data_IF_693361640771
#
_entry.id   IF_693361640771
#
_cell.length_a   1.000
_cell.length_b   1.000
_cell.length_c   1.000
_cell.angle_alpha   90.00
_cell.angle_beta   90.00
_cell.angle_gamma   90.00
#
_symmetry.space_group_name_H-M   'P 1'
#
loop_
_entity.id
_entity.type
_entity.pdbx_description
1 polymer ?
#
# COMPACT_ATOMS: atom_id res chain seq x y z
N UNK A 1 -9.42 -22.77 -10.06
CA UNK A 1 -8.72 -21.43 -9.24
C UNK A 1 -10.34 -20.19 -10.25
N UNK A 2 -11.16 -20.20 -9.29
CA UNK A 2 -12.23 -18.83 -9.63
C UNK A 2 -12.03 -17.67 -8.88
N UNK A 3 -11.95 -16.94 -10.16
CA UNK A 3 -11.52 -14.90 -9.13
C UNK A 3 -12.44 -14.57 -10.28
N UNK A 4 -13.10 -13.26 -9.80
CA UNK A 4 -13.78 -12.26 -10.63
C UNK A 4 -12.89 -11.39 -10.77
N UNK A 5 -13.18 -10.53 -11.92
CA UNK A 5 -12.16 -9.54 -12.13
C UNK A 5 -13.32 -7.77 -12.15
N UNK A 6 -13.41 -6.78 -11.32
CA UNK A 6 -13.83 -5.66 -11.12
C UNK A 6 -13.10 -4.84 -12.28
N UNK A 7 -13.55 -4.19 -13.37
CA UNK A 7 -13.62 -3.11 -13.96
C UNK A 7 -14.61 -1.83 -14.33
N UNK A 8 -13.73 -0.99 -14.91
CA UNK A 8 -15.02 0.37 -15.74
C UNK A 8 -14.72 0.09 -17.05
N UNK A 9 -15.85 0.20 -17.14
CA UNK A 9 -16.27 -0.17 -19.17
C UNK A 9 -15.59 0.88 -19.51
N UNK A 10 -15.64 2.21 -18.93
CA UNK A 10 -15.18 3.46 -19.96
C UNK A 10 -13.59 3.30 -20.19
N UNK A 11 -13.00 3.48 -21.33
CA UNK A 11 -11.75 3.28 -21.57
C UNK A 11 -10.74 4.57 -22.34
N UNK A 12 -10.38 5.56 -22.32
CA UNK A 12 -9.97 5.35 -20.73
C UNK A 12 -11.00 5.68 -19.56
N UNK A 13 -11.05 5.08 -18.63
CA UNK A 13 -11.79 5.16 -17.24
C UNK A 13 -11.48 6.67 -16.34
N UNK A 14 -12.35 7.93 -16.43
CA UNK A 14 -12.40 8.46 -15.59
C UNK A 14 -11.97 8.43 -14.07
N UNK A 15 -10.94 9.03 -13.33
CA UNK A 15 -10.53 8.26 -12.02
C UNK A 15 -11.42 8.20 -10.88
N UNK A 16 -12.88 9.19 -11.50
CA UNK A 16 -13.53 9.51 -10.12
C UNK A 16 -15.26 8.48 -10.43
N UNK A 17 -14.57 7.73 -11.74
CA UNK A 17 -15.71 7.00 -12.00
C UNK A 17 -15.39 5.19 -11.66
N UNK A 18 -14.52 4.85 -10.96
CA UNK A 18 -13.46 3.99 -10.70
C UNK A 18 -14.06 2.79 -9.47
N UNK A 19 -14.72 3.90 -8.65
CA UNK A 19 -14.77 3.37 -7.22
C UNK A 19 -14.55 2.10 -7.38
N UNK A 20 -13.14 1.95 -6.36
CA UNK A 20 -12.20 0.74 -6.41
C UNK A 20 -12.99 0.48 -4.68
N UNK A 21 -13.19 0.71 -4.25
CA UNK A 21 -13.94 0.47 -2.95
C UNK A 21 -14.63 -0.73 -3.10
N UNK A 22 -15.33 -0.85 -4.08
CA UNK A 22 -16.40 -2.00 -3.91
C UNK A 22 -15.39 -3.05 -4.97
N UNK A 23 -14.48 -3.43 -4.83
CA UNK A 23 -13.62 -4.47 -4.72
C UNK A 23 -13.38 -5.44 -2.92
N UNK A 24 -13.73 -4.56 -2.29
CA UNK A 24 -13.83 -5.01 -0.93
C UNK A 24 -14.64 -5.61 -0.60
N UNK A 25 -16.24 -4.77 -1.26
CA UNK A 25 -17.64 -5.34 -1.36
C UNK A 25 -17.37 -6.91 -1.64
N UNK A 26 -17.07 -6.66 -2.77
CA UNK A 26 -16.80 -8.00 -3.76
C UNK A 26 -16.16 -9.26 -3.03
N UNK A 27 -15.04 -8.95 -2.45
CA UNK A 27 -14.11 -10.08 -1.55
C UNK A 27 -15.37 -10.32 -0.22
N UNK A 28 -15.44 -9.64 0.18
CA UNK A 28 -16.91 -10.03 0.95
C UNK A 28 -18.10 -10.83 0.89
N UNK A 29 -18.69 -10.19 -0.10
CA UNK A 29 -20.01 -10.85 -0.48
C UNK A 29 -19.64 -12.36 -1.01
N UNK A 30 -18.78 -12.36 -1.86
CA UNK A 30 -17.95 -14.26 -2.97
C UNK A 30 -16.80 -14.24 -1.97
N UNK A 31 -15.98 -14.23 -1.25
CA UNK A 31 -15.16 -15.15 -0.57
C UNK A 31 -13.84 -15.57 -1.43
N UNK A 32 -13.86 -14.79 -2.32
CA UNK A 32 -12.82 -15.48 -3.59
C UNK A 32 -12.01 -14.53 -4.00
N UNK A 33 -10.86 -14.85 -4.27
CA UNK A 33 -9.81 -13.39 -4.49
C UNK A 33 -10.47 -12.50 -5.72
N UNK A 34 -10.56 -11.35 -5.84
CA UNK A 34 -10.72 -10.48 -6.57
C UNK A 34 -9.70 -9.90 -7.63
N UNK A 35 -9.38 -9.80 -8.98
CA UNK A 35 -8.36 -9.00 -9.61
C UNK A 35 -9.36 -7.49 -10.13
N UNK A 36 -8.46 -7.10 -10.74
CA UNK A 36 -8.84 -5.43 -11.02
C UNK A 36 -8.53 -5.31 -12.74
N UNK A 37 -8.98 -5.46 -13.56
CA UNK A 37 -8.39 -4.48 -15.03
C UNK A 37 -8.52 -3.35 -15.12
N UNK A 38 -7.55 -2.83 -15.21
CA UNK A 38 -7.00 -0.84 -14.46
C UNK A 38 -7.45 -0.53 -16.16
N UNK A 39 -8.51 0.18 -16.43
CA UNK A 39 -8.36 0.85 -17.85
C UNK A 39 -8.15 2.80 -17.67
N UNK A 40 -7.55 3.15 -16.39
CA UNK A 40 -7.56 4.28 -16.11
C UNK A 40 -6.11 4.46 -16.99
N UNK A 41 -5.79 5.83 -17.09
CA UNK A 41 -4.07 6.06 -17.08
C UNK A 41 -3.34 6.23 -15.90
N UNK A 42 -2.17 6.36 -15.75
CA UNK A 42 -1.28 6.29 -15.04
C UNK A 42 -1.01 4.64 -13.71
N UNK A 43 -0.86 5.14 -12.62
CA UNK A 43 -0.02 4.01 -11.97
C UNK A 43 -1.38 4.00 -10.81
N UNK A 44 -2.27 4.90 -10.22
CA UNK A 44 -2.79 5.19 -9.10
C UNK A 44 -3.58 4.15 -8.56
N UNK A 45 -4.53 3.38 -9.71
CA UNK A 45 -5.50 2.90 -9.62
C UNK A 45 -5.03 1.36 -8.98
N UNK A 46 -3.82 1.09 -9.77
CA UNK A 46 -3.28 -0.09 -9.44
C UNK A 46 -2.93 -0.21 -8.22
N UNK A 47 -2.01 0.63 -7.47
CA UNK A 47 -1.62 0.75 -6.54
C UNK A 47 -2.93 0.59 -5.30
N UNK A 48 -3.56 1.77 -5.25
CA UNK A 48 -4.83 1.49 -4.85
C UNK A 48 -5.11 0.12 -4.84
N UNK A 49 -5.50 -0.46 -5.21
CA UNK A 49 -6.63 -1.62 -5.72
C UNK A 49 -5.01 -2.76 -5.25
N UNK A 50 -3.89 -2.68 -5.12
CA UNK A 50 -3.32 -3.79 -4.18
C UNK A 50 -3.55 -3.80 -2.96
N UNK A 51 -3.46 -2.27 -2.82
CA UNK A 51 -3.61 -1.96 -1.01
C UNK A 51 -5.16 -2.69 -0.56
N UNK A 52 -5.94 -2.70 -1.25
CA UNK A 52 -7.18 -3.40 -1.19
C UNK A 52 -7.35 -4.80 -1.31
N UNK A 53 -6.17 -5.25 -1.16
CA UNK A 53 -5.76 -6.73 -1.43
C UNK A 53 -5.92 -7.59 -2.89
N UNK A 54 -6.57 -6.46 -3.67
CA UNK A 54 -5.40 -7.05 -5.29
C UNK A 54 -4.47 -8.03 -5.47
N UNK A 55 -4.32 -9.26 -5.92
CA UNK A 55 -2.84 -10.14 -6.55
C UNK A 55 -3.32 -10.24 -7.79
N UNK A 56 -3.66 -9.96 -9.08
CA UNK A 56 -4.21 -9.78 -9.79
C UNK A 56 -4.90 -8.50 -10.88
N UNK A 57 -3.36 -8.06 -11.65
CA UNK A 57 -3.86 -6.65 -12.49
C UNK A 57 -3.81 -6.55 -13.71
N UNK A 58 -4.89 -5.97 -14.63
CA UNK A 58 -5.11 -6.70 -16.04
C UNK A 58 -4.87 -4.97 -16.97
N UNK A 59 -3.85 -4.92 -17.61
CA UNK A 59 -3.85 -3.66 -17.97
C UNK A 59 -3.49 -3.41 -19.38
N UNK A 60 -3.92 -2.57 -20.60
CA UNK A 60 -3.79 -2.23 -21.70
C UNK A 60 -2.52 -2.21 -22.25
N UNK A 61 -1.94 -2.80 -23.29
CA UNK A 61 -0.35 -2.94 -23.34
C UNK A 61 -0.40 -2.55 -25.21
N UNK A 62 0.09 -1.69 -25.67
CA UNK A 62 0.29 -1.46 -27.07
C UNK A 62 2.20 -1.90 -27.52
N UNK A 63 2.32 -2.18 -28.52
CA UNK A 63 4.12 -1.44 -29.18
C UNK A 63 3.99 -0.40 -29.64
N UNK A 64 2.94 0.60 -30.13
CA UNK A 64 2.71 1.49 -30.85
C UNK A 64 1.52 2.57 -30.25
N UNK A 65 1.40 3.23 -29.76
CA UNK A 65 0.19 4.37 -29.41
C UNK A 65 -0.09 4.86 -30.51
N UNK A 66 0.72 5.21 -31.65
CA UNK A 66 -0.04 5.64 -33.09
C UNK A 66 -1.04 5.23 -33.70
N UNK A 67 -0.85 3.69 -33.58
CA UNK A 67 -1.51 2.26 -34.50
C UNK A 67 -2.98 2.66 -34.37
N UNK A 68 -3.71 2.64 -35.52
CA UNK A 68 -4.92 2.94 -35.86
C UNK A 68 -5.56 1.50 -34.78
N UNK A 69 -6.90 2.22 -34.29
CA UNK A 69 -7.87 1.10 -33.01
C UNK A 69 -8.36 2.12 -31.75
N UNK A 70 -9.48 1.51 -31.71
CA UNK A 70 -9.50 2.16 -30.81
C UNK A 70 -8.94 2.58 -29.09
N UNK A 71 -8.19 1.35 -29.08
CA UNK A 71 -7.21 1.24 -28.08
C UNK A 71 -5.90 1.21 -27.54
N UNK A 72 -5.89 1.73 -28.63
CA UNK A 72 -3.45 1.72 -28.81
C UNK A 72 -3.63 3.02 -27.86
N UNK A 73 -4.38 4.26 -28.28
CA UNK A 73 -4.01 5.62 -27.70
C UNK A 73 -3.77 5.68 -26.22
N UNK A 74 -4.49 4.89 -25.92
CA UNK A 74 -4.63 5.21 -24.15
C UNK A 74 -3.96 4.01 -23.71
N UNK A 75 -3.28 2.99 -24.26
CA UNK A 75 -2.49 1.96 -23.71
C UNK A 75 -0.83 1.76 -23.36
N UNK A 76 -0.22 1.65 -22.31
CA UNK A 76 0.53 1.56 -22.20
C UNK A 76 1.77 1.08 -22.97
N UNK A 77 2.57 2.00 -23.31
CA UNK A 77 4.01 1.72 -24.53
C UNK A 77 4.60 0.62 -23.58
N UNK A 78 5.47 -0.32 -24.15
CA UNK A 78 6.64 -1.05 -23.98
C UNK A 78 7.64 -0.15 -22.39
N UNK A 79 7.74 1.07 -22.46
CA UNK A 79 8.51 1.70 -21.86
C UNK A 79 7.70 2.07 -20.25
N UNK A 80 6.34 2.19 -20.45
CA UNK A 80 5.81 2.42 -19.77
C UNK A 80 4.64 1.11 -19.43
N UNK A 81 4.95 -0.07 -19.89
CA UNK A 81 4.77 -1.20 -18.94
C UNK A 81 5.47 -2.00 -18.36
N UNK A 82 6.78 -0.91 -18.61
CA UNK A 82 8.19 -2.25 -18.31
C UNK A 82 8.30 -1.12 -16.38
N UNK A 83 8.00 0.23 -17.05
CA UNK A 83 7.90 1.20 -15.33
C UNK A 83 7.05 1.25 -14.22
N UNK A 84 5.46 0.75 -15.05
CA UNK A 84 4.82 0.11 -14.27
C UNK A 84 4.66 -1.23 -13.87
N UNK A 85 5.53 -1.89 -14.53
CA UNK A 85 5.64 -3.43 -12.93
C UNK A 85 6.36 -3.23 -12.64
N UNK A 86 7.43 -2.13 -12.20
CA UNK A 86 8.75 -2.10 -11.62
C UNK A 86 7.65 -1.17 -10.25
N UNK A 87 7.03 -0.49 -10.76
CA UNK A 87 6.12 0.02 -9.65
C UNK A 87 5.23 -0.49 -8.74
N UNK A 88 4.38 -1.56 -9.44
CA UNK A 88 3.74 -2.29 -8.78
C UNK A 88 4.54 -2.87 -7.64
N UNK A 89 5.80 -3.60 -8.03
CA UNK A 89 6.34 -5.20 -7.44
C UNK A 89 7.14 -3.97 -6.05
N UNK A 90 7.18 -2.51 -6.47
CA UNK A 90 8.08 -2.11 -5.49
C UNK A 90 6.81 -2.11 -4.52
N UNK A 91 5.62 -2.21 -4.67
CA UNK A 91 4.59 -1.12 -3.84
C UNK A 91 4.27 -2.62 -2.95
N UNK A 92 4.02 -3.85 -3.88
CA UNK A 92 3.82 -4.99 -3.13
C UNK A 92 4.95 -5.16 -2.24
N UNK A 93 6.31 -4.98 -2.48
CA UNK A 93 6.77 -4.92 -1.27
C UNK A 93 7.20 -4.58 -0.25
N UNK A 94 6.52 -2.83 -0.57
CA UNK A 94 6.02 -2.05 0.52
C UNK A 94 4.86 -2.11 1.34
N UNK A 95 4.04 -3.04 0.94
CA UNK A 95 2.99 -3.43 1.92
C UNK A 95 3.65 -4.22 3.38
N UNK A 96 4.55 -5.18 3.35
CA UNK A 96 4.98 -5.76 4.03
C UNK A 96 4.14 -7.07 4.46
N UNK A 97 3.85 -7.28 5.95
CA UNK A 97 3.19 -7.56 6.92
C UNK A 97 1.77 -6.89 7.79
N UNK A 98 0.77 -7.25 7.96
CA UNK A 98 -0.11 -6.21 8.87
C UNK A 98 0.05 -6.76 10.62
N UNK A 99 1.68 -7.76 10.75
CA UNK A 99 2.26 -7.33 12.32
C UNK A 99 3.78 -5.79 12.59
N UNK A 100 2.88 -4.67 13.32
CA UNK A 100 4.16 -4.01 13.07
C UNK A 100 5.44 -4.78 13.83
N UNK A 101 6.43 -4.57 13.42
CA UNK A 101 7.69 -5.31 13.66
C UNK A 101 8.99 -4.03 13.52
N UNK A 102 9.76 -4.06 14.50
CA UNK A 102 10.98 -2.76 14.10
C UNK A 102 11.58 -3.53 13.09
N UNK A 103 11.86 -2.94 11.82
CA UNK A 103 12.76 -3.20 10.90
C UNK A 103 14.04 -2.90 11.32
N UNK A 104 15.18 -4.33 10.68
CA UNK A 104 16.61 -4.46 10.94
C UNK A 104 17.34 -2.89 10.69
N UNK A 105 16.69 -2.43 9.51
CA UNK A 105 17.21 -0.75 9.36
C UNK A 105 16.99 0.40 10.50
N UNK A 106 15.95 -0.08 11.12
CA UNK A 106 15.58 0.71 12.30
C UNK A 106 16.78 0.30 13.87
N UNK A 107 17.68 -0.65 13.69
CA UNK A 107 18.09 -0.96 14.96
C UNK A 107 18.61 0.49 15.86
N UNK A 108 19.49 0.91 14.86
CA UNK A 108 20.55 1.73 15.02
C UNK A 108 20.38 3.30 15.75
N UNK A 109 18.98 3.52 15.25
CA UNK A 109 18.12 4.55 15.16
C UNK A 109 17.33 4.44 16.10
N UNK A 110 16.81 3.32 16.87
CA UNK A 110 16.04 2.92 18.30
C UNK A 110 16.70 3.33 19.66
N UNK A 111 18.08 2.85 18.97
CA UNK A 111 19.21 3.58 21.13
C UNK A 111 18.93 4.78 20.59
N UNK A 112 19.09 5.45 19.59
CA UNK A 112 19.29 6.70 20.23
C UNK A 112 18.09 8.16 20.17
N UNK A 113 16.91 7.29 19.52
CA UNK A 113 15.85 7.79 18.99
C UNK A 113 14.67 7.59 20.22
N UNK A 114 14.90 6.34 20.49
CA UNK A 114 13.56 5.35 21.66
C UNK A 114 13.50 6.51 23.21
N UNK A 115 12.45 6.97 23.08
CA UNK A 115 12.09 7.48 24.83
C UNK A 115 11.96 6.06 25.32
N UNK A 116 12.81 6.27 27.05
CA UNK A 116 12.53 5.08 28.11
C UNK A 116 11.83 5.86 28.99
N UNK A 117 10.96 4.88 30.16
CA UNK A 117 10.06 5.15 31.41
C UNK A 117 11.36 5.33 32.06
N UNK A 118 11.31 6.55 33.00
CA UNK A 118 12.17 7.00 33.66
C UNK A 118 11.25 7.86 34.86
N UNK A 119 12.04 7.89 35.86
CA UNK A 119 11.39 8.56 37.44
C UNK A 119 11.46 9.96 37.13
N UNK A 120 10.15 10.73 37.34
CA UNK A 120 10.07 12.03 37.01
C UNK A 120 11.22 13.20 38.14
N UNK A 121 11.31 12.02 39.19
CA UNK A 121 11.77 12.87 40.54
C UNK A 121 12.31 11.55 41.19
N UNK A 122 13.30 12.03 42.48
CA UNK A 122 13.73 11.03 42.81
C UNK A 122 12.75 10.26 44.09
N UNK A 123 12.33 8.80 43.88
CA UNK A 123 11.51 8.09 44.47
C UNK A 123 12.45 7.02 45.79
N UNK A 124 11.49 7.20 46.79
CA UNK A 124 12.37 7.04 48.18
C UNK A 124 12.71 4.97 48.13
N UNK A 125 12.90 4.59 49.12
CA UNK A 125 12.87 2.98 49.32
C UNK A 125 11.53 3.07 49.98
N UNK A 126 11.28 1.56 49.27
CA UNK A 126 9.81 1.47 49.17
C UNK A 126 8.46 2.31 49.37
N UNK A 127 8.62 3.45 48.22
CA UNK A 127 7.73 3.98 47.93
C UNK A 127 6.85 3.24 46.73
N UNK A 128 5.65 3.18 46.62
CA UNK A 128 4.91 2.52 45.75
C UNK A 128 5.07 3.53 44.38
N UNK A 129 5.55 3.11 43.78
CA UNK A 129 5.55 4.00 42.16
C UNK A 129 4.22 4.12 41.28
N UNK A 130 3.83 5.50 41.23
CA UNK A 130 2.32 5.57 40.37
C UNK A 130 2.82 6.43 39.32
N UNK A 131 1.75 6.53 38.05
CA UNK A 131 1.96 6.88 36.79
C UNK A 131 2.29 8.67 36.96
N UNK A 132 2.14 8.92 37.72
CA UNK A 132 2.68 10.23 38.35
C UNK A 132 4.11 10.82 38.67
N UNK A 133 4.73 9.30 39.26
CA UNK A 133 5.76 9.49 39.25
C UNK A 133 6.96 9.08 38.02
N UNK A 134 6.33 8.93 36.53
CA UNK A 134 7.38 8.44 36.01
C UNK A 134 6.79 9.61 34.59
N UNK A 135 7.96 9.86 33.76
CA UNK A 135 8.15 10.68 32.69
C UNK A 135 8.98 9.84 31.49
N UNK A 136 9.01 10.04 30.04
CA UNK A 136 9.53 9.39 28.92
C UNK A 136 11.15 10.51 28.81
N UNK A 137 12.01 10.13 28.60
CA UNK A 137 13.23 10.89 28.22
C UNK A 137 14.10 10.30 27.53
N UNK A 138 14.83 10.68 26.44
CA UNK A 138 15.78 10.48 25.32
C UNK A 138 16.79 9.90 26.33
N UNK A 139 17.90 8.82 26.13
CA UNK A 139 18.85 8.24 26.35
C UNK A 139 20.12 9.76 26.09
N UNK A 140 20.70 9.71 27.14
CA UNK A 140 21.71 10.84 26.99
C UNK A 140 20.62 12.00 27.46
N UNK A 141 19.80 12.54 27.60
CA UNK A 141 19.40 13.84 28.24
C UNK A 141 19.30 14.33 29.25
#
# INVERSE_FOLDING_TARGET
FFFFVSLSSAYPAPVDSLNLNAITDLQSRFGVPIGYSDHSLGNSASLITMGLGVRLIEKHFTLDTSMPGPDHQASMSPEQLADWVQTVRAASRALGSASKQTHQYEADVKHVARKSLVARHPIAMGQIIQEQDLTFKRPGS
#
